data_IF_978856319587
#
_entry.id   IF_978856319587
#
_cell.length_a   1.000
_cell.length_b   1.000
_cell.length_c   1.000
_cell.angle_alpha   90.00
_cell.angle_beta   90.00
_cell.angle_gamma   90.00
#
_symmetry.space_group_name_H-M   'P 1'
#
loop_
_entity.id
_entity.type
_entity.pdbx_description
1 polymer ?
#
# COMPACT_ATOMS: atom_id res chain seq x y z
N UNK A 1 10.29 40.85 8.87
CA UNK A 1 9.80 39.22 8.56
C UNK A 1 8.95 38.53 9.94
N UNK A 2 7.85 38.72 10.01
CA UNK A 2 6.94 38.09 10.95
C UNK A 2 6.47 36.62 11.17
N UNK A 3 7.28 36.22 11.95
CA UNK A 3 7.60 34.95 12.19
C UNK A 3 5.78 34.00 12.41
N UNK A 4 5.13 33.47 11.81
CA UNK A 4 3.75 33.51 11.75
C UNK A 4 4.05 31.98 13.19
N UNK A 5 3.96 31.78 14.08
CA UNK A 5 3.69 30.75 15.18
C UNK A 5 2.29 30.03 14.57
N UNK A 6 2.53 28.77 13.77
CA UNK A 6 1.67 28.18 13.85
C UNK A 6 1.18 27.29 15.01
N UNK A 7 -0.22 27.51 15.59
CA UNK A 7 -0.34 26.87 16.62
C UNK A 7 -0.08 25.05 16.97
N UNK A 8 -0.05 24.26 17.31
CA UNK A 8 -0.40 22.86 17.02
C UNK A 8 -1.59 22.32 16.81
N UNK A 9 -1.88 21.11 16.24
CA UNK A 9 -3.68 20.98 16.10
C UNK A 9 -4.33 20.54 17.41
N UNK A 10 -4.92 21.12 18.13
CA UNK A 10 -5.74 20.27 18.95
C UNK A 10 -5.69 18.92 18.72
N UNK A 11 -5.79 18.36 19.50
CA UNK A 11 -5.90 16.64 19.61
C UNK A 11 -7.42 16.67 20.41
N UNK A 12 -8.24 16.02 19.80
CA UNK A 12 -9.73 15.91 19.76
C UNK A 12 -9.35 14.39 20.34
N UNK A 13 -9.31 14.46 21.64
CA UNK A 13 -9.52 13.28 22.93
C UNK A 13 -10.87 13.29 23.05
N UNK A 14 -11.06 11.73 22.19
CA UNK A 14 -12.37 11.35 23.07
C UNK A 14 -12.36 10.64 24.72
N UNK A 15 -13.28 11.57 25.15
CA UNK A 15 -13.19 11.12 26.66
C UNK A 15 -14.36 10.13 27.46
N UNK A 16 -14.24 8.84 27.73
CA UNK A 16 -15.03 8.11 28.57
C UNK A 16 -15.89 8.66 29.60
N UNK A 17 -17.55 8.76 29.03
CA UNK A 17 -18.38 9.70 30.75
C UNK A 17 -19.31 8.66 30.47
N UNK A 18 -18.44 8.37 31.97
CA UNK A 18 -19.91 7.25 32.38
C UNK A 18 -21.46 7.86 32.29
N UNK A 19 -22.36 7.26 31.62
CA UNK A 19 -24.11 7.86 31.80
C UNK A 19 -24.58 7.74 33.25
N UNK A 20 -23.81 7.24 34.16
CA UNK A 20 -24.67 6.67 35.61
C UNK A 20 -24.31 7.34 36.57
N UNK A 21 -22.88 7.80 36.77
CA UNK A 21 -22.39 8.30 37.67
C UNK A 21 -22.06 10.26 37.29
N UNK A 22 -22.23 10.66 38.56
CA UNK A 22 -22.23 11.96 38.32
C UNK A 22 -20.51 12.33 37.97
N UNK A 23 -20.14 13.23 37.25
CA UNK A 23 -18.63 13.09 37.38
C UNK A 23 -17.96 13.81 38.34
N UNK A 24 -18.93 14.64 39.14
CA UNK A 24 -18.33 15.22 40.54
C UNK A 24 -17.91 14.24 41.57
N UNK A 25 -18.29 13.09 41.33
CA UNK A 25 -18.02 11.83 42.39
C UNK A 25 -16.83 11.40 42.29
N UNK A 26 -15.98 11.60 41.03
CA UNK A 26 -14.38 11.43 40.72
C UNK A 26 -13.27 12.06 41.22
N UNK A 27 -14.39 13.45 41.39
CA UNK A 27 -13.01 14.36 42.23
C UNK A 27 -13.50 14.02 43.76
N UNK A 28 -13.83 13.24 43.92
CA UNK A 28 -14.02 13.06 45.60
C UNK A 28 -12.24 13.39 46.64
N UNK A 29 -12.39 13.14 47.53
CA UNK A 29 -10.86 13.41 48.05
C UNK A 29 -10.18 12.21 48.86
N UNK A 30 -11.52 10.63 48.81
CA UNK A 30 -11.49 9.63 48.95
C UNK A 30 -11.12 8.70 48.13
N UNK A 31 -11.66 8.96 46.80
CA UNK A 31 -10.98 8.20 45.69
C UNK A 31 -10.00 8.47 45.68
N UNK A 32 -9.48 9.53 45.45
CA UNK A 32 -8.07 10.09 44.95
C UNK A 32 -6.78 9.26 46.01
N UNK A 33 -6.67 8.63 46.32
CA UNK A 33 -5.94 7.34 46.70
C UNK A 33 -4.76 7.53 45.77
N UNK A 34 -4.86 7.31 44.83
CA UNK A 34 -3.56 7.49 43.93
C UNK A 34 -3.87 8.94 43.33
N UNK A 35 -4.03 9.69 43.57
CA UNK A 35 -3.76 11.53 42.41
C UNK A 35 -3.50 10.91 41.05
N UNK A 36 -4.60 10.65 40.28
CA UNK A 36 -3.84 10.02 38.73
C UNK A 36 -3.67 11.23 38.06
N UNK A 37 -4.35 12.29 38.66
CA UNK A 37 -4.10 13.66 38.05
C UNK A 37 -2.76 14.10 38.32
N UNK A 38 -2.07 14.11 39.57
CA UNK A 38 -0.42 14.33 39.81
C UNK A 38 0.08 13.24 39.00
N UNK A 39 -0.75 11.73 38.32
CA UNK A 39 0.61 10.79 38.28
C UNK A 39 0.54 11.24 37.03
N UNK A 40 -0.61 11.55 36.46
CA UNK A 40 -0.88 12.33 34.89
C UNK A 40 0.29 13.48 34.58
N UNK A 41 0.02 14.10 35.33
CA UNK A 41 0.80 15.56 35.53
C UNK A 41 2.09 15.03 35.22
N UNK A 42 2.97 14.51 36.20
CA UNK A 42 4.36 13.96 36.21
C UNK A 42 4.63 12.95 35.03
N UNK A 43 3.92 12.29 34.67
CA UNK A 43 3.93 11.36 33.24
C UNK A 43 4.27 12.02 32.21
N UNK A 44 5.77 12.46 32.13
CA UNK A 44 5.95 12.97 30.35
C UNK A 44 5.53 11.92 29.59
N UNK A 45 4.65 12.51 28.78
CA UNK A 45 3.46 11.77 27.83
C UNK A 45 5.07 12.01 26.41
N UNK A 46 5.38 10.72 26.67
CA UNK A 46 6.61 10.15 25.68
C UNK A 46 5.35 10.14 24.54
N UNK A 47 5.64 10.88 23.37
CA UNK A 47 4.92 11.01 22.04
C UNK A 47 5.17 9.58 21.47
N UNK A 48 4.36 8.46 21.16
CA UNK A 48 4.02 6.95 21.35
C UNK A 48 4.22 7.09 19.91
N UNK A 49 5.43 6.14 19.08
CA UNK A 49 6.23 6.19 18.03
C UNK A 49 5.27 6.02 16.98
N UNK A 50 5.40 6.74 16.29
CA UNK A 50 4.52 7.25 14.60
C UNK A 50 4.27 5.56 14.47
N UNK A 51 3.61 5.09 13.73
CA UNK A 51 2.74 3.56 13.73
C UNK A 51 2.98 3.51 12.26
N UNK A 52 4.59 2.99 11.46
CA UNK A 52 4.99 2.70 10.73
C UNK A 52 4.68 1.71 10.20
N UNK A 53 4.30 2.03 8.36
CA UNK A 53 4.14 0.57 7.60
C UNK A 53 5.17 0.05 8.24
N UNK A 54 4.73 -1.63 8.24
CA UNK A 54 6.18 -2.68 8.43
C UNK A 54 6.15 -3.46 6.81
N UNK A 55 7.88 -3.29 6.42
CA UNK A 55 8.25 -3.66 5.20
C UNK A 55 7.88 -4.97 5.31
N UNK A 56 7.12 -5.23 4.34
CA UNK A 56 6.89 -6.80 3.61
C UNK A 56 8.55 -7.80 3.74
N UNK A 57 9.15 -8.66 4.46
CA UNK A 57 9.70 -9.43 4.14
C UNK A 57 10.50 -10.75 3.35
N UNK A 58 8.96 -11.38 2.82
CA UNK A 58 8.75 -12.87 2.17
C UNK A 58 8.29 -12.54 0.84
N UNK A 59 9.10 -12.17 0.35
CA UNK A 59 8.67 -12.07 -1.49
C UNK A 59 8.27 -13.02 -2.22
N UNK A 60 7.41 -13.18 -2.97
CA UNK A 60 6.04 -14.30 -3.22
C UNK A 60 7.28 -14.99 -4.37
N UNK A 61 7.79 -16.34 -4.15
CA UNK A 61 8.42 -16.81 -4.64
C UNK A 61 8.21 -18.23 -5.80
N UNK A 62 6.65 -18.53 -5.59
CA UNK A 62 5.74 -19.80 -6.27
C UNK A 62 6.21 -20.34 -6.22
N UNK A 63 7.34 -20.85 -5.25
CA UNK A 63 7.62 -22.38 -5.04
C UNK A 63 9.45 -22.08 -6.14
N UNK A 64 9.79 -20.96 -6.04
CA UNK A 64 10.88 -21.52 -6.25
C UNK A 64 12.00 -21.67 -5.22
N UNK A 65 12.95 -22.97 -5.48
CA UNK A 65 14.17 -22.50 -4.48
C UNK A 65 15.69 -21.82 -5.18
N UNK A 66 16.07 -21.33 -4.46
CA UNK A 66 17.37 -20.37 -4.34
C UNK A 66 18.10 -20.46 -3.63
N UNK A 67 19.25 -20.53 -4.30
CA UNK A 67 21.05 -21.00 -3.91
C UNK A 67 20.95 -19.83 -2.38
N UNK A 68 21.81 -20.33 -1.33
CA UNK A 68 21.81 -19.24 -0.44
C UNK A 68 22.54 -17.96 -0.63
N UNK A 69 22.39 -16.92 -0.85
CA UNK A 69 22.28 -15.85 -1.12
C UNK A 69 22.40 -15.07 -2.23
N UNK A 70 21.71 -15.76 -3.02
CA UNK A 70 20.62 -15.12 -4.49
C UNK A 70 19.33 -15.59 -4.01
N UNK A 71 18.60 -15.18 -3.01
CA UNK A 71 17.04 -15.24 -2.30
C UNK A 71 17.02 -13.62 -2.88
N UNK A 72 15.81 -13.16 -3.46
CA UNK A 72 15.39 -11.95 -3.74
C UNK A 72 15.31 -11.14 -2.26
N UNK A 73 15.80 -10.09 -2.56
CA UNK A 73 16.23 -9.03 -1.31
C UNK A 73 14.80 -8.01 -0.97
N UNK A 74 13.34 -8.06 -0.33
CA UNK A 74 13.27 -6.99 -0.23
C UNK A 74 13.38 -5.92 0.11
N UNK A 75 12.43 -4.58 -0.54
CA UNK A 75 12.84 -2.92 -0.51
C UNK A 75 11.90 -2.01 0.21
N UNK A 76 11.87 -1.59 0.27
CA UNK A 76 10.95 -0.53 0.73
C UNK A 76 10.69 0.62 -0.35
N UNK A 77 9.43 0.96 -0.44
CA UNK A 77 9.11 1.85 -1.29
C UNK A 77 9.43 2.88 -1.51
N UNK A 78 9.81 3.68 -0.50
CA UNK A 78 11.03 4.92 -0.63
C UNK A 78 12.18 4.77 -1.23
N UNK A 79 11.88 3.89 -1.64
CA UNK A 79 13.42 3.36 -2.70
C UNK A 79 13.31 3.47 -4.00
N UNK A 80 12.02 2.90 -3.50
CA UNK A 80 11.37 2.89 -5.63
C UNK A 80 11.20 3.71 -6.38
N UNK A 81 10.98 3.55 -7.69
CA UNK A 81 10.18 4.37 -8.24
C UNK A 81 8.98 4.83 -7.83
N UNK A 82 8.42 5.92 -8.22
CA UNK A 82 6.85 6.45 -8.25
C UNK A 82 6.09 5.41 -8.11
N UNK A 83 4.95 5.13 -7.53
CA UNK A 83 4.37 3.97 -7.76
C UNK A 83 3.16 4.47 -8.85
N UNK A 84 2.85 5.07 -8.70
CA UNK A 84 1.15 5.82 -9.55
C UNK A 84 1.49 5.63 -11.06
N UNK A 85 3.08 6.67 -11.40
CA UNK A 85 3.69 6.66 -12.91
C UNK A 85 4.34 4.86 -12.94
N UNK A 86 4.94 4.49 -12.51
CA UNK A 86 5.33 3.03 -12.44
C UNK A 86 3.97 2.52 -12.58
N UNK A 87 3.20 1.92 -11.98
CA UNK A 87 1.71 1.51 -12.21
C UNK A 87 1.01 1.60 -13.54
N UNK A 88 0.70 2.90 -13.46
CA UNK A 88 0.22 3.79 -14.88
C UNK A 88 0.90 3.22 -16.24
N UNK A 89 2.11 3.28 -16.27
CA UNK A 89 3.33 2.86 -17.65
C UNK A 89 3.44 1.47 -17.72
N UNK A 90 3.47 0.26 -16.59
CA UNK A 90 2.49 -1.19 -16.52
C UNK A 90 1.79 -1.35 -16.95
N UNK A 91 0.47 -1.34 -16.52
CA UNK A 91 -0.95 -1.08 -17.06
C UNK A 91 -1.12 -1.00 -18.68
N UNK A 92 -0.76 0.46 -19.15
CA UNK A 92 -0.37 0.27 -20.30
C UNK A 92 -0.03 -0.33 -21.24
N UNK A 93 1.06 -1.02 -21.19
CA UNK A 93 2.12 -2.00 -21.49
C UNK A 93 1.08 -3.23 -21.34
N UNK A 94 0.66 -3.76 -20.24
CA UNK A 94 0.00 -5.22 -20.22
C UNK A 94 -1.70 -4.73 -20.85
N UNK A 95 -2.01 -4.13 -20.95
CA UNK A 95 -3.06 -3.62 -21.97
C UNK A 95 -3.06 -3.74 -23.40
N UNK A 96 -2.16 -3.52 -24.24
CA UNK A 96 -1.47 -3.18 -25.57
C UNK A 96 -0.86 -4.64 -25.59
N UNK A 97 -0.51 -5.09 -24.89
CA UNK A 97 0.25 -6.67 -25.24
C UNK A 97 -1.04 -7.79 -25.06
N UNK A 98 -2.53 -7.44 -24.28
CA UNK A 98 -3.17 -7.78 -24.76
C UNK A 98 -4.31 -7.77 -25.55
N UNK A 99 -4.16 -6.96 -26.36
CA UNK A 99 -4.20 -6.28 -27.56
C UNK A 99 -3.74 -6.71 -28.97
N UNK A 100 -2.98 -7.58 -28.59
CA UNK A 100 -1.38 -7.88 -29.32
C UNK A 100 -0.81 -6.75 -29.87
N UNK A 101 -0.79 -5.60 -29.92
CA UNK A 101 0.06 -4.43 -30.02
C UNK A 101 1.43 -4.05 -29.60
N UNK A 102 1.73 -4.35 -28.73
CA UNK A 102 3.16 -4.08 -28.07
C UNK A 102 3.68 -6.25 -27.41
N UNK A 103 4.91 -5.95 -27.67
CA UNK A 103 6.25 -7.22 -27.61
C UNK A 103 5.90 -7.46 -25.96
N UNK A 104 5.77 -8.70 -25.53
CA UNK A 104 5.39 -9.35 -24.14
C UNK A 104 7.05 -8.69 -23.52
N UNK A 105 8.05 -9.12 -24.27
CA UNK A 105 9.37 -9.24 -23.74
C UNK A 105 10.36 -7.71 -23.14
N UNK A 106 9.05 -6.74 -23.12
CA UNK A 106 9.38 -5.56 -22.58
C UNK A 106 8.74 -5.66 -20.72
N UNK A 107 8.24 -6.92 -20.62
CA UNK A 107 7.34 -6.57 -19.18
C UNK A 107 8.44 -7.78 -18.31
N UNK A 108 9.65 -8.64 -19.41
CA UNK A 108 10.23 -10.04 -18.85
C UNK A 108 10.71 -9.19 -17.26
N UNK A 109 11.56 -8.18 -16.85
CA UNK A 109 12.14 -7.52 -15.68
C UNK A 109 10.72 -6.89 -14.54
N UNK A 110 9.88 -6.67 -15.04
CA UNK A 110 8.43 -6.33 -14.44
C UNK A 110 7.76 -7.33 -13.47
N UNK A 111 7.87 -7.93 -14.08
CA UNK A 111 7.04 -9.42 -13.62
C UNK A 111 7.59 -10.65 -13.06
N UNK A 112 7.34 -11.21 -12.19
CA UNK A 112 7.61 -12.24 -11.59
C UNK A 112 7.47 -13.66 -13.04
N UNK A 113 8.28 -14.54 -13.08
CA UNK A 113 8.76 -15.60 -14.23
C UNK A 113 7.04 -15.86 -14.25
N UNK A 114 6.49 -16.54 -12.98
CA UNK A 114 5.06 -16.77 -13.34
C UNK A 114 3.93 -16.37 -13.95
N UNK A 115 4.33 -15.29 -13.55
CA UNK A 115 3.28 -14.07 -13.74
C UNK A 115 3.26 -13.66 -15.53
N UNK A 116 4.47 -13.70 -15.83
CA UNK A 116 4.67 -13.37 -16.85
C UNK A 116 4.66 -14.80 -18.37
N UNK A 117 4.97 -16.11 -17.45
CA UNK A 117 3.94 -16.72 -18.75
C UNK A 117 2.32 -16.82 -18.79
N UNK A 118 1.96 -16.80 -17.39
CA UNK A 118 0.50 -16.39 -17.67
C UNK A 118 0.04 -14.81 -18.44
N UNK A 119 0.77 -14.36 -18.18
CA UNK A 119 1.11 -13.02 -19.53
C UNK A 119 0.76 -13.35 -20.91
N UNK A 120 1.77 -14.18 -21.25
CA UNK A 120 2.04 -14.61 -22.41
C UNK A 120 1.17 -15.54 -23.11
N UNK A 121 0.32 -16.36 -22.26
CA UNK A 121 -0.77 -17.39 -22.54
C UNK A 121 -2.11 -16.52 -23.22
N UNK A 122 -1.99 -15.19 -22.58
CA UNK A 122 -3.26 -13.79 -23.15
C UNK A 122 -2.98 -12.83 -24.23
N UNK A 123 -1.67 -13.24 -24.86
CA UNK A 123 -1.71 -12.02 -25.62
C UNK A 123 -2.26 -12.29 -26.90
N UNK A 124 -3.15 -11.26 -27.00
CA UNK A 124 -4.06 -10.74 -28.28
C UNK A 124 -5.36 -11.30 -28.06
N UNK A 125 -5.83 -11.99 -26.53
CA UNK A 125 -6.96 -12.13 -26.13
C UNK A 125 -7.93 -11.03 -25.99
N UNK A 126 -7.42 -9.70 -25.89
CA UNK A 126 -8.48 -8.90 -26.24
C UNK A 126 -8.69 -8.29 -27.71
N UNK A 127 -9.54 -8.06 -28.52
CA UNK A 127 -9.63 -7.56 -29.46
C UNK A 127 -9.46 -6.10 -30.02
N UNK A 128 -9.67 -5.63 -28.80
CA UNK A 128 -9.10 -3.86 -28.96
C UNK A 128 -8.28 -3.16 -27.65
N UNK A 129 -7.61 -2.04 -28.17
CA UNK A 129 -6.84 -1.62 -27.00
C UNK A 129 -8.08 -0.97 -25.93
N UNK A 130 -7.37 -1.48 -24.51
CA UNK A 130 -8.68 -1.00 -23.67
C UNK A 130 -7.95 0.27 -23.17
N UNK A 131 -8.74 1.53 -22.85
CA UNK A 131 -8.12 2.96 -22.21
C UNK A 131 -8.24 2.48 -20.54
N UNK A 132 -7.79 3.04 -19.87
CA UNK A 132 -7.25 3.24 -18.50
C UNK A 132 -8.31 4.31 -18.29
N UNK A 133 -9.29 4.45 -17.51
CA UNK A 133 -10.45 5.33 -16.48
C UNK A 133 -9.32 6.06 -15.52
N UNK A 134 -8.94 4.92 -14.15
CA UNK A 134 -8.73 4.95 -12.90
C UNK A 134 -7.82 4.09 -12.69
N UNK A 135 -6.96 4.38 -11.37
CA UNK A 135 -6.27 3.89 -11.09
C UNK A 135 -6.36 3.27 -8.94
N UNK A 136 -6.69 2.95 -8.28
CA UNK A 136 -7.17 2.74 -6.90
C UNK A 136 -5.74 1.98 -6.59
N UNK A 137 -5.25 2.51 -5.53
CA UNK A 137 -3.95 1.90 -4.96
C UNK A 137 -3.94 1.95 -3.57
N UNK A 138 -3.70 0.86 -2.68
CA UNK A 138 -3.48 0.47 -1.36
C UNK A 138 -1.89 0.10 -1.20
N UNK A 139 -1.53 0.14 0.09
CA UNK A 139 -0.32 0.16 0.39
C UNK A 139 -0.49 -0.63 2.29
N UNK A 140 -0.91 -1.80 1.95
CA UNK A 140 -1.11 -2.40 3.00
C UNK A 140 0.37 -2.60 3.91
N UNK A 141 0.87 -3.07 3.52
CA UNK A 141 2.76 -2.93 4.04
C UNK A 141 3.68 -2.42 3.27
N UNK A 142 4.72 -1.82 3.60
CA UNK A 142 5.65 -1.55 3.01
C UNK A 142 6.29 -2.10 2.22
N UNK A 143 6.79 -1.99 1.18
CA UNK A 143 7.39 -2.59 -0.20
C UNK A 143 6.34 -3.47 -0.70
N UNK A 144 4.54 -3.29 -0.42
CA UNK A 144 3.40 -4.14 -1.28
C UNK A 144 2.79 -3.14 -1.89
N UNK A 145 2.28 -2.90 -3.14
CA UNK A 145 0.80 -2.34 -3.36
C UNK A 145 -0.04 -3.17 -4.12
N UNK A 146 -1.29 -3.14 -4.00
CA UNK A 146 -2.60 -3.30 -4.68
C UNK A 146 -2.99 -2.58 -5.33
N UNK A 147 -3.41 -2.86 -6.99
CA UNK A 147 -3.79 -1.67 -7.70
C UNK A 147 -5.23 -2.69 -8.58
N UNK A 148 -6.08 -1.93 -8.74
CA UNK A 148 -7.35 -1.48 -9.52
C UNK A 148 -7.05 -0.41 -10.16
N UNK A 149 -7.11 -1.40 -11.17
CA UNK A 149 -6.74 -0.59 -13.03
C UNK A 149 -8.34 -0.47 -13.48
N UNK A 150 -9.20 0.38 -13.82
CA UNK A 150 -10.44 0.34 -14.08
C UNK A 150 -10.11 0.41 -15.97
N UNK A 151 -10.32 -0.53 -16.50
CA UNK A 151 -9.65 -0.26 -18.25
C UNK A 151 -11.39 -0.35 -18.76
N UNK A 152 -11.56 0.17 -19.76
CA UNK A 152 -13.04 0.66 -20.53
C UNK A 152 -12.35 -0.20 -22.10
N UNK A 153 -13.14 -1.12 -22.71
CA UNK A 153 -13.24 -1.70 -24.02
C UNK A 153 -14.79 -1.71 -24.26
N UNK A 154 -14.89 -0.31 -25.78
CA UNK A 154 -15.69 -0.34 -25.64
C UNK A 154 -16.44 0.43 -25.10
N UNK A 155 -18.13 -0.06 -24.93
CA UNK A 155 -19.03 0.66 -24.10
C UNK A 155 -18.84 -0.20 -22.84
N UNK A 156 -18.11 -1.33 -22.65
CA UNK A 156 -17.78 -2.13 -21.48
C UNK A 156 -16.56 -1.85 -20.57
N UNK A 157 -16.42 -1.55 -18.87
CA UNK A 157 -15.89 -1.24 -17.87
C UNK A 157 -15.27 -2.99 -17.22
N UNK A 158 -13.69 -3.05 -17.20
CA UNK A 158 -13.53 -3.91 -16.35
C UNK A 158 -12.85 -4.09 -15.59
N UNK A 159 -12.35 -4.70 -14.68
CA UNK A 159 -11.32 -4.16 -13.58
C UNK A 159 -9.69 -5.47 -13.85
N UNK A 160 -8.72 -4.55 -13.87
CA UNK A 160 -7.38 -5.64 -14.17
C UNK A 160 -7.11 -5.28 -12.56
N UNK A 161 -6.42 -6.04 -11.70
CA UNK A 161 -6.32 -6.44 -10.60
C UNK A 161 -4.68 -6.86 -10.86
N UNK A 162 -3.89 -5.82 -10.18
CA UNK A 162 -2.47 -6.29 -10.27
C UNK A 162 -1.88 -5.70 -8.48
N UNK A 163 -0.81 -7.08 -8.50
CA UNK A 163 -0.08 -7.05 -7.44
C UNK A 163 1.41 -6.46 -7.80
N UNK A 164 1.98 -5.18 -6.87
CA UNK A 164 3.44 -5.07 -6.90
C UNK A 164 3.77 -5.43 -5.44
N UNK A 165 5.40 -6.07 -5.27
CA UNK A 165 6.46 -5.87 -4.87
C UNK A 165 7.48 -5.84 -4.84
N UNK A 166 8.13 -5.44 -3.47
CA UNK A 166 8.95 -4.40 -3.77
C UNK A 166 10.54 -5.20 -3.72
N UNK A 167 11.37 -5.59 -4.69
CA UNK A 167 12.36 -6.64 -4.70
C UNK A 167 13.31 -6.54 -5.71
N UNK A 168 14.48 -6.41 -4.97
CA UNK A 168 16.23 -6.32 -5.82
C UNK A 168 16.02 -4.84 -6.72
N UNK A 169 15.72 -3.53 -5.68
CA UNK A 169 14.99 -2.34 -6.01
C UNK A 169 14.22 -1.83 -7.11
N UNK A 170 13.16 -2.85 -7.75
CA UNK A 170 12.65 -2.38 -8.29
C UNK A 170 11.01 -2.94 -7.64
N UNK A 171 10.03 -2.40 -8.44
CA UNK A 171 8.42 -3.16 -8.46
C UNK A 171 8.18 -4.34 -9.35
N UNK A 172 8.23 -5.51 -8.24
CA UNK A 172 7.67 -7.00 -9.82
C UNK A 172 6.56 -7.10 -9.33
N UNK A 173 5.68 -7.28 -10.90
CA UNK A 173 4.29 -7.99 -10.30
C UNK A 173 4.43 -8.85 -10.20
N UNK A 174 3.21 -9.45 -8.95
CA UNK A 174 3.22 -10.69 -8.53
C UNK A 174 1.79 -11.28 -8.69
N UNK A 175 0.94 -10.43 -9.07
CA UNK A 175 -0.63 -10.90 -9.30
C UNK A 175 -1.12 -9.91 -10.65
N UNK A 176 -1.27 -10.73 -11.82
CA UNK A 176 -2.12 -9.91 -12.89
C UNK A 176 -3.30 -10.57 -13.31
N UNK A 177 -4.61 -10.50 -12.82
CA UNK A 177 -5.57 -10.15 -14.16
C UNK A 177 -6.42 -9.64 -14.37
N UNK A 178 -7.33 -10.16 -15.45
CA UNK A 178 -8.51 -8.83 -15.95
C UNK A 178 -9.84 -9.57 -15.61
N UNK A 179 -10.68 -9.00 -14.89
CA UNK A 179 -11.85 -9.49 -14.51
C UNK A 179 -12.63 -8.81 -15.35
#
# INVERSE_FOLDING_TARGET
MTTQYISPPLKQCLQLVSSNEDPAMWSHPQLDLYSLAEVAARRRATPLPSQEVKLYLVPTSFGEEYEPGFEPVPTSAVELPELHAWTMKFAISVVEIWAGRRQPAQLISRCHRHIYMQLLKQVGSQKEIGRIRSIHQSEPLDGICESTVTVRYGERLRAMVIRFEGVDQRWLCTELKLL
#
